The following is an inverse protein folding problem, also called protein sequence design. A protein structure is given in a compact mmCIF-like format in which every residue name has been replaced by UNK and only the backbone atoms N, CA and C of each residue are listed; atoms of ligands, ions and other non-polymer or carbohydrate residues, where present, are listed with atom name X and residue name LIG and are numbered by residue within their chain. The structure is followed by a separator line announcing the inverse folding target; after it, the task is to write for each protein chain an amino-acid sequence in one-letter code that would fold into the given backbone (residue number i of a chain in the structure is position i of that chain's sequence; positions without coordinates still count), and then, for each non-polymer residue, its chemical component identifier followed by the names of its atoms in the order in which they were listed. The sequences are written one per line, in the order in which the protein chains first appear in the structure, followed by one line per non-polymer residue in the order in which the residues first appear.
data_IF_445538692571
#
_entry.id   IF_445538692571
#
_cell.length_a   1.000
_cell.length_b   1.000
_cell.length_c   1.000
_cell.angle_alpha   90.00
_cell.angle_beta   90.00
_cell.angle_gamma   90.00
#
_symmetry.space_group_name_H-M   'P 1'
#
loop_
_entity.id
_entity.type
_entity.pdbx_description
1 polymer ?
#
# COMPACT_ATOMS: atom_id res chain seq x y z
N UNK A 1 11.70 4.20 16.82
CA UNK A 1 10.88 4.74 15.55
C UNK A 1 10.72 5.83 16.13
N UNK A 2 10.64 7.17 14.28
CA UNK A 2 9.84 8.33 14.34
C UNK A 2 8.82 8.10 14.23
N UNK A 3 7.48 8.78 14.77
CA UNK A 3 6.66 8.52 14.70
C UNK A 3 6.16 9.85 13.72
N UNK A 4 5.46 9.63 12.33
CA UNK A 4 4.79 10.60 11.77
C UNK A 4 4.10 11.51 12.27
N UNK A 5 4.68 12.81 12.63
CA UNK A 5 3.56 13.99 13.11
C UNK A 5 2.45 14.28 12.31
N UNK A 6 1.70 14.17 11.41
CA UNK A 6 1.17 14.22 10.45
C UNK A 6 0.45 13.33 10.46
N UNK A 7 0.60 12.07 10.95
CA UNK A 7 -0.51 11.16 10.94
C UNK A 7 -1.83 11.06 11.29
N UNK A 8 -2.14 12.09 12.50
CA UNK A 8 -3.27 11.56 13.29
C UNK A 8 -4.33 12.81 12.50
N UNK A 9 -3.35 13.78 11.86
CA UNK A 9 -3.82 15.05 11.33
C UNK A 9 -4.83 14.44 10.11
N UNK A 10 -3.72 13.98 9.82
CA UNK A 10 -4.15 12.71 7.93
C UNK A 10 -5.24 11.86 8.00
N UNK A 11 -4.95 11.48 9.14
CA UNK A 11 -6.17 9.90 9.37
C UNK A 11 -7.69 10.71 10.01
N UNK A 12 -7.01 11.64 10.56
CA UNK A 12 -8.62 12.74 11.18
C UNK A 12 -9.81 12.84 9.91
N UNK A 13 -8.59 13.64 8.97
CA UNK A 13 -8.81 14.85 7.80
C UNK A 13 -9.54 13.76 6.82
N UNK A 14 -8.68 12.49 6.13
CA UNK A 14 -9.75 11.47 5.61
C UNK A 14 -10.84 10.72 6.22
N UNK A 15 -10.91 10.33 7.74
CA UNK A 15 -12.23 10.04 8.76
C UNK A 15 -12.99 11.13 7.83
N UNK A 16 -12.98 12.29 8.27
CA UNK A 16 -13.77 13.68 8.58
C UNK A 16 -14.35 13.28 6.81
N UNK A 17 -14.38 12.56 5.73
CA UNK A 17 -14.92 12.52 4.48
C UNK A 17 -15.65 11.38 4.78
N UNK A 18 -16.04 10.27 5.58
CA UNK A 18 -16.60 9.46 5.43
C UNK A 18 -18.49 9.78 5.53
N UNK A 19 -18.89 9.50 4.90
CA UNK A 19 -20.50 9.76 4.59
C UNK A 19 -20.67 11.28 3.78
N UNK A 20 -19.55 11.50 3.14
CA UNK A 20 -19.21 12.66 2.40
C UNK A 20 -19.81 11.83 0.64
N UNK A 21 -20.95 13.17 -0.12
CA UNK A 21 -20.47 12.11 -1.54
C UNK A 21 -20.18 13.33 -2.37
N UNK A 22 -19.61 12.79 -3.57
CA UNK A 22 -18.47 13.34 -5.01
C UNK A 22 -19.68 12.94 -6.15
N UNK A 23 -20.15 14.26 -6.52
CA UNK A 23 -20.59 14.14 -7.83
C UNK A 23 -19.17 14.40 -8.87
N UNK A 24 -19.47 12.96 -9.26
CA UNK A 24 -18.73 12.84 -11.00
C UNK A 24 -19.49 13.30 -12.19
N UNK A 25 -18.94 14.09 -12.82
CA UNK A 25 -20.34 14.81 -14.14
C UNK A 25 -19.01 15.19 -15.27
N UNK A 26 -19.73 14.99 -16.23
CA UNK A 26 -18.96 16.13 -17.47
C UNK A 26 -20.23 17.00 -18.19
N UNK A 27 -19.58 18.11 -18.71
CA UNK A 27 -20.63 18.80 -19.88
C UNK A 27 -19.73 18.62 -20.87
N UNK A 28 -20.40 18.63 -22.03
CA UNK A 28 -19.78 19.10 -23.41
C UNK A 28 -20.12 20.81 -24.23
N UNK A 29 -19.57 21.50 -24.33
CA UNK A 29 -19.94 22.87 -25.32
C UNK A 29 -19.99 22.57 -26.45
N UNK A 30 -20.81 22.54 -27.02
CA UNK A 30 -20.81 21.97 -28.88
C UNK A 30 -20.37 23.30 -29.50
N UNK A 31 -20.05 23.19 -30.53
CA UNK A 31 -19.40 24.84 -31.85
C UNK A 31 -20.75 25.67 -31.88
N UNK A 32 -21.98 24.78 -31.71
CA UNK A 32 -23.33 25.83 -31.98
C UNK A 32 -23.49 26.51 -30.42
N UNK A 33 -22.65 26.15 -29.55
CA UNK A 33 -22.60 27.07 -27.81
C UNK A 33 -24.15 25.90 -27.19
N UNK A 34 -24.61 24.89 -27.64
CA UNK A 34 -25.58 23.76 -27.13
C UNK A 34 -24.37 23.24 -25.90
N UNK A 35 -25.31 22.89 -24.88
CA UNK A 35 -24.36 21.92 -23.46
C UNK A 35 -25.18 20.71 -23.34
N UNK A 36 -24.68 19.80 -23.35
CA UNK A 36 -24.76 18.34 -22.70
C UNK A 36 -24.40 17.99 -21.80
N UNK A 37 -24.51 17.36 -20.81
CA UNK A 37 -23.88 16.93 -19.21
C UNK A 37 -24.14 15.39 -18.95
N UNK A 38 -23.56 14.77 -18.68
CA UNK A 38 -23.57 13.53 -18.21
C UNK A 38 -22.87 12.86 -17.17
N UNK A 39 -23.61 11.83 -16.46
CA UNK A 39 -22.47 11.30 -15.54
C UNK A 39 -21.77 10.58 -15.67
N UNK A 40 -20.76 10.51 -14.54
CA UNK A 40 -19.73 8.96 -14.60
C UNK A 40 -19.31 7.72 -14.43
N UNK A 41 -20.17 6.89 -14.28
CA UNK A 41 -20.29 5.73 -13.53
C UNK A 41 -18.91 5.03 -13.91
N UNK A 42 -17.91 5.28 -14.18
CA UNK A 42 -16.60 4.46 -14.32
C UNK A 42 -15.75 4.36 -12.61
N UNK A 43 -15.89 3.02 -12.06
CA UNK A 43 -14.54 2.86 -10.77
C UNK A 43 -13.29 3.35 -11.02
N UNK A 44 -12.97 2.81 -12.12
CA UNK A 44 -11.29 3.52 -12.87
C UNK A 44 -10.89 4.56 -12.15
N UNK A 45 -12.02 5.75 -12.53
CA UNK A 45 -11.44 6.78 -12.48
C UNK A 45 -11.25 7.59 -10.73
N UNK A 46 -12.26 6.49 -9.70
CA UNK A 46 -12.01 6.81 -8.78
C UNK A 46 -10.76 7.48 -7.88
N UNK A 47 -10.29 6.92 -7.97
CA UNK A 47 -8.90 6.62 -7.54
C UNK A 47 -7.90 8.18 -7.92
N UNK A 48 -7.60 8.44 -9.26
CA UNK A 48 -7.60 9.55 -9.72
C UNK A 48 -8.81 10.92 -9.16
N UNK A 49 -9.72 10.62 -9.28
CA UNK A 49 -10.70 12.11 -8.54
C UNK A 49 -10.29 12.20 -6.77
N UNK A 50 -9.88 10.95 -6.01
CA UNK A 50 -9.39 10.83 -5.16
C UNK A 50 -8.26 11.66 -4.60
N UNK A 51 -7.31 11.52 -5.50
CA UNK A 51 -5.87 11.84 -5.38
C UNK A 51 -6.23 13.50 -5.64
N UNK A 52 -7.24 13.89 -6.85
CA UNK A 52 -7.00 15.79 -6.89
C UNK A 52 -8.47 16.30 -5.88
N UNK A 53 -9.05 15.30 -4.56
CA UNK A 53 -9.57 15.80 -3.78
C UNK A 53 -8.77 15.96 -2.21
N UNK A 54 -8.04 14.81 -2.18
CA UNK A 54 -7.51 14.82 -1.12
C UNK A 54 -6.38 15.88 -0.69
N UNK A 55 -5.76 16.13 -1.94
CA UNK A 55 -3.96 17.01 -1.95
C UNK A 55 -4.76 18.51 -1.08
N UNK A 56 -5.78 18.97 -1.98
CA UNK A 56 -6.23 20.36 -1.60
C UNK A 56 -6.91 20.54 -0.13
N UNK A 57 -7.52 19.26 0.66
CA UNK A 57 -7.89 18.79 1.78
C UNK A 57 -7.22 18.73 2.66
N UNK A 58 -5.99 17.94 2.51
CA UNK A 58 -4.72 18.15 3.72
C UNK A 58 -4.23 18.72 3.46
N UNK A 59 -3.61 19.77 2.11
CA UNK A 59 -2.55 20.71 2.53
C UNK A 59 -3.03 21.77 3.08
N UNK A 60 -4.39 22.34 3.31
CA UNK A 60 -4.70 23.03 4.28
C UNK A 60 -4.33 22.98 5.65
N UNK A 61 -4.14 21.96 6.19
CA UNK A 61 -3.37 21.29 7.61
C UNK A 61 -2.55 21.00 7.54
N UNK A 62 -1.73 20.47 6.52
CA UNK A 62 -0.05 20.34 6.23
C UNK A 62 0.32 20.66 5.07
N UNK A 63 1.20 21.97 5.53
CA UNK A 63 1.63 22.87 4.11
C UNK A 63 2.88 22.17 3.81
N UNK A 64 2.99 20.84 4.00
CA UNK A 64 4.65 20.26 3.75
C UNK A 64 3.90 18.90 2.87
N UNK A 65 2.54 18.66 2.38
CA UNK A 65 2.05 17.60 2.08
C UNK A 65 2.11 17.56 0.64
N UNK A 66 2.35 17.19 -0.10
CA UNK A 66 2.12 17.31 -1.27
C UNK A 66 2.02 16.20 -2.66
N UNK A 67 1.74 16.58 -3.63
CA UNK A 67 0.93 15.13 -4.68
C UNK A 67 2.53 14.62 -4.84
N UNK A 68 2.20 13.71 -5.30
CA UNK A 68 3.25 12.91 -6.14
C UNK A 68 3.69 12.82 -7.63
N UNK A 69 5.20 12.52 -8.03
CA UNK A 69 5.33 12.06 -9.75
C UNK A 69 3.90 11.38 -10.08
N UNK A 70 2.96 11.93 -11.27
CA UNK A 70 2.23 11.75 -12.00
C UNK A 70 2.34 9.84 -12.58
N UNK A 71 1.63 8.72 -12.19
CA UNK A 71 1.89 7.32 -12.77
C UNK A 71 3.12 6.89 -12.39
N UNK A 72 3.73 7.76 -10.90
CA UNK A 72 4.66 7.10 -10.01
C UNK A 72 3.92 7.15 -8.62
N UNK A 73 4.96 5.99 -7.96
CA UNK A 73 5.08 5.99 -6.40
C UNK A 73 5.44 6.95 -6.11
N UNK A 74 5.53 7.61 -4.87
CA UNK A 74 4.12 7.74 -4.23
C UNK A 74 2.96 8.49 -4.15
N UNK A 75 1.71 8.40 -4.49
CA UNK A 75 0.59 9.49 -4.86
C UNK A 75 0.81 10.90 -3.94
N UNK A 76 1.38 10.59 -2.74
CA UNK A 76 1.48 11.95 -2.17
C UNK A 76 2.67 11.79 -1.05
N UNK A 77 3.55 13.02 -1.17
CA UNK A 77 4.66 12.49 0.14
C UNK A 77 4.57 14.46 0.94
N UNK A 78 5.35 14.15 2.06
CA UNK A 78 5.78 15.49 2.70
C UNK A 78 6.84 16.36 1.88
N UNK A 79 6.87 17.69 1.92
CA UNK A 79 8.25 18.63 1.47
C UNK A 79 9.61 18.07 1.51
N UNK A 80 9.85 17.67 2.64
CA UNK A 80 11.19 16.81 2.91
C UNK A 80 11.50 15.08 2.72
N UNK A 81 10.37 14.67 2.23
CA UNK A 81 10.21 13.13 1.13
C UNK A 81 10.52 12.45 1.98
N UNK A 82 10.45 12.30 3.56
CA UNK A 82 10.55 11.36 4.28
C UNK A 82 9.46 10.46 4.79
N UNK A 83 8.12 11.00 4.36
CA UNK A 83 6.99 10.54 4.90
C UNK A 83 5.99 10.19 2.73
N UNK A 84 5.76 9.42 2.74
CA UNK A 84 4.72 8.97 1.83
C UNK A 84 3.81 8.29 1.87
N UNK A 85 2.76 8.49 1.53
CA UNK A 85 1.62 8.03 1.11
C UNK A 85 0.88 7.71 0.15
N UNK A 86 0.55 5.90 -0.02
CA UNK A 86 -0.33 5.64 -1.09
C UNK A 86 -1.90 5.68 -1.03
N UNK A 87 -2.43 6.17 -1.99
CA UNK A 87 -3.90 5.91 -1.92
C UNK A 87 -4.54 4.65 -2.74
N UNK A 88 -5.45 3.95 -1.92
CA UNK A 88 -6.35 3.01 -2.96
C UNK A 88 -7.55 3.25 -2.60
N UNK A 89 -8.17 2.95 -3.22
CA UNK A 89 -10.16 2.91 -3.46
C UNK A 89 -10.53 1.74 -4.18
N UNK A 90 -12.04 1.04 -3.71
CA UNK A 90 -12.57 -0.09 -3.70
C UNK A 90 -13.84 0.03 -3.35
N UNK A 91 -14.52 -0.46 -4.44
CA UNK A 91 -16.07 -0.37 -3.91
C UNK A 91 -16.55 -1.89 -2.99
N UNK A 92 -16.46 -2.90 -3.41
CA UNK A 92 -16.89 -4.20 -2.63
C UNK A 92 -16.06 -4.48 -2.22
N UNK A 93 -14.91 -5.56 -2.38
CA UNK A 93 -13.89 -6.13 -2.04
C UNK A 93 -12.63 -5.47 -2.52
N UNK A 94 -11.66 -4.81 -1.83
CA UNK A 94 -10.23 -4.62 -1.76
C UNK A 94 -9.66 -5.59 -2.89
N UNK A 95 -9.22 -5.35 -4.40
CA UNK A 95 -8.80 -5.66 -5.29
C UNK A 95 -7.63 -4.83 -5.85
N UNK A 96 -7.85 -3.70 -5.49
CA UNK A 96 -6.29 -3.14 -5.61
C UNK A 96 -4.98 -3.73 -5.70
N UNK A 97 -4.05 -3.61 -6.50
CA UNK A 97 -2.66 -3.48 -6.22
C UNK A 97 -1.96 -2.96 -5.38
N UNK A 98 -1.16 -3.74 -4.21
CA UNK A 98 -0.22 -2.91 -3.36
C UNK A 98 0.81 -2.33 -3.90
N UNK A 99 1.32 -3.30 -4.40
CA UNK A 99 2.50 -3.40 -5.38
C UNK A 99 2.77 -4.95 -6.43
N UNK A 100 3.55 -3.93 -7.39
CA UNK A 100 4.32 -5.34 -7.95
C UNK A 100 5.08 -6.15 -7.00
N UNK A 101 5.29 -7.39 -7.09
CA UNK A 101 6.13 -8.47 -6.31
C UNK A 101 7.60 -7.83 -6.52
N UNK A 102 8.00 -7.93 -7.54
CA UNK A 102 9.74 -7.94 -8.12
C UNK A 102 9.87 -6.43 -7.96
N UNK A 103 9.68 -5.61 -8.36
CA UNK A 103 9.59 -3.81 -7.89
C UNK A 103 9.35 -3.60 -6.14
N UNK A 104 8.54 -4.25 -5.32
CA UNK A 104 8.49 -3.88 -4.35
C UNK A 104 9.88 -4.69 -3.50
N UNK A 105 10.21 -6.18 -3.82
CA UNK A 105 11.98 -6.23 -3.59
C UNK A 105 13.09 -5.76 -3.68
N UNK A 106 13.27 -5.05 -5.21
CA UNK A 106 14.01 -4.09 -5.25
C UNK A 106 13.54 -2.93 -4.48
N UNK A 107 12.61 -2.38 -4.37
CA UNK A 107 12.71 -1.13 -3.73
C UNK A 107 12.80 -1.48 -2.26
N UNK A 108 12.56 -3.08 -1.41
CA UNK A 108 12.98 -3.12 0.03
C UNK A 108 14.51 -3.73 0.07
N UNK A 109 15.02 -3.85 -0.46
CA UNK A 109 16.63 -3.97 -0.82
C UNK A 109 17.81 -2.51 -0.62
N UNK A 110 16.47 -1.51 -1.57
CA UNK A 110 17.08 -0.63 -1.35
C UNK A 110 16.81 0.68 -0.29
N UNK A 111 16.08 0.48 -0.26
CA UNK A 111 15.68 1.20 1.39
C UNK A 111 14.50 0.34 2.29
N UNK A 112 14.60 -0.02 3.04
CA UNK A 112 13.30 -1.20 4.02
C UNK A 112 12.61 -0.53 4.52
N UNK A 113 13.47 0.78 5.43
CA UNK A 113 12.84 1.99 6.06
C UNK A 113 11.98 2.73 5.59
N UNK A 114 12.47 3.07 4.41
CA UNK A 114 10.90 4.23 3.36
C UNK A 114 10.18 2.89 2.95
N UNK A 115 10.60 2.24 2.67
CA UNK A 115 8.85 0.90 2.01
C UNK A 115 7.94 0.78 2.79
N UNK A 116 8.80 0.32 4.57
CA UNK A 116 7.87 -0.44 5.33
C UNK A 116 7.29 0.86 6.26
N UNK A 117 8.49 1.43 6.70
CA UNK A 117 8.08 2.25 7.63
C UNK A 117 7.59 3.91 7.34
N UNK A 118 7.97 4.41 6.58
CA UNK A 118 7.45 5.76 5.89
C UNK A 118 6.82 5.74 4.82
N UNK A 119 6.48 4.57 4.44
CA UNK A 119 5.37 4.64 3.94
C UNK A 119 3.90 4.02 4.33
N UNK A 120 2.65 4.73 4.00
CA UNK A 120 1.63 4.58 4.52
C UNK A 120 0.39 4.53 3.37
N UNK A 121 -0.54 3.71 3.96
CA UNK A 121 -1.87 3.35 3.12
C UNK A 121 -2.99 4.05 3.04
N UNK A 122 -3.10 4.85 2.49
CA UNK A 122 -4.70 5.52 2.46
C UNK A 122 -5.81 4.86 2.08
N UNK A 123 -6.36 4.19 2.60
CA UNK A 123 -7.41 2.95 1.65
C UNK A 123 -8.82 3.57 2.06
N UNK A 124 -9.60 3.92 1.20
CA UNK A 124 -11.11 4.16 1.05
C UNK A 124 -12.02 2.63 0.40
N UNK A 125 -13.08 2.91 1.29
CA UNK A 125 -14.30 1.77 0.92
C UNK A 125 -15.16 3.23 0.56
N UNK A 126 -15.74 2.81 -1.09
CA UNK A 126 -16.81 3.83 -1.56
C UNK A 126 -17.95 3.04 -2.01
N UNK A 127 -19.03 3.43 -2.44
CA UNK A 127 -20.19 2.87 -3.05
C UNK A 127 -20.35 4.23 -4.15
N UNK A 128 -20.44 3.69 -5.16
CA UNK A 128 -20.51 4.46 -6.67
C UNK A 128 -22.15 3.93 -7.39
N UNK A 129 -23.26 5.05 -7.50
CA UNK A 129 -24.55 5.31 -8.37
C UNK A 129 -24.63 6.43 -8.89
N UNK A 130 -25.03 6.37 -10.19
CA UNK A 130 -25.53 7.45 -11.17
C UNK A 130 -24.31 8.86 -10.60
N UNK A 131 -23.05 8.45 -11.08
CA UNK A 131 -22.05 9.81 -11.16
C UNK A 131 -21.69 9.81 -9.44
N UNK A 132 -22.34 9.55 -8.92
CA UNK A 132 -22.33 9.70 -7.47
C UNK A 132 -21.33 8.83 -6.20
N UNK A 133 -20.08 9.29 -5.78
CA UNK A 133 -19.42 8.15 -4.97
C UNK A 133 -19.67 8.97 -3.54
N UNK A 134 -20.23 7.81 -2.74
CA UNK A 134 -20.40 7.86 -1.66
C UNK A 134 -19.25 7.16 -0.63
N UNK A 135 -18.55 8.00 -0.05
CA UNK A 135 -17.27 7.53 0.83
C UNK A 135 -18.21 6.80 2.36
N UNK A 136 -17.45 5.44 2.04
CA UNK A 136 -18.20 4.72 3.15
C UNK A 136 -17.43 4.19 4.50
N UNK A 137 -16.58 3.94 4.01
CA UNK A 137 -15.18 4.20 5.31
C UNK A 137 -13.72 3.93 5.24
N UNK A 138 -12.78 4.40 6.24
CA UNK A 138 -11.59 4.78 5.73
C UNK A 138 -10.74 4.14 6.69
N UNK A 139 -9.28 3.24 6.36
CA UNK A 139 -8.05 3.10 7.65
C UNK A 139 -6.83 4.06 6.68
N UNK A 140 -6.42 3.79 7.76
CA UNK A 140 -4.18 4.25 7.10
C UNK A 140 -4.21 3.27 7.98
N UNK A 141 -3.11 2.92 7.31
CA UNK A 141 -2.26 1.26 7.65
C UNK A 141 -0.70 1.15 6.91
N UNK A 142 -0.29 0.52 7.56
CA UNK A 142 1.33 -0.23 7.21
C UNK A 142 1.02 -1.44 6.11
N UNK A 143 2.04 -0.98 5.37
CA UNK A 143 2.19 -2.82 4.76
C UNK A 143 1.73 -3.78 5.04
N UNK A 144 2.11 -4.25 6.21
CA UNK A 144 1.93 -5.42 7.03
C UNK A 144 0.18 -5.58 7.22
N UNK A 145 -0.42 -4.94 8.06
CA UNK A 145 -1.44 -4.77 7.99
C UNK A 145 -2.28 -5.10 6.84
N UNK A 146 -1.90 -4.80 5.78
CA UNK A 146 -3.18 -4.79 4.72
C UNK A 146 -2.91 -6.08 4.17
N UNK A 147 -1.86 -7.03 4.08
CA UNK A 147 -1.50 -8.30 3.99
C UNK A 147 -2.26 -9.30 4.41
N UNK A 148 -2.55 -10.43 3.76
CA UNK A 148 -2.76 -11.63 4.03
C UNK A 148 -1.74 -12.68 4.15
N UNK A 149 -1.81 -13.61 5.58
CA UNK A 149 -0.77 -14.42 5.63
C UNK A 149 -0.55 -16.03 5.97
N UNK A 150 -2.53 -15.93 5.12
CA UNK A 150 -3.30 -17.48 5.78
C UNK A 150 -3.10 -18.23 4.33
N UNK A 151 -2.77 -17.58 3.26
CA UNK A 151 -3.21 -18.23 1.70
C UNK A 151 -2.58 -19.33 1.83
N UNK A 152 -2.43 -19.39 0.07
CA UNK A 152 -1.90 -20.66 -0.77
C UNK A 152 -0.41 -20.34 -0.90
N UNK A 153 0.17 -18.88 -0.61
CA UNK A 153 1.83 -18.70 -0.43
C UNK A 153 1.55 -17.81 0.95
N UNK A 154 2.95 -17.74 1.09
CA UNK A 154 2.99 -16.82 2.40
C UNK A 154 2.88 -15.51 2.17
N UNK A 155 2.51 -14.87 1.59
CA UNK A 155 1.86 -13.52 1.46
C UNK A 155 0.58 -13.72 0.15
N UNK A 156 -0.09 -12.75 0.17
CA UNK A 156 -1.60 -12.65 -0.70
C UNK A 156 -0.85 -12.17 -1.83
N UNK A 157 -0.88 -12.85 -2.98
CA UNK A 157 -0.32 -12.86 -4.75
C UNK A 157 -1.06 -12.87 -5.59
N UNK A 158 -1.07 -11.89 -6.54
CA UNK A 158 -1.53 -12.68 -8.27
C UNK A 158 -0.70 -13.15 -8.77
N UNK A 159 -1.06 -14.17 -9.54
CA UNK A 159 -0.16 -15.11 -10.16
C UNK A 159 -0.70 -14.60 -11.82
N UNK A 160 0.29 -14.56 -12.44
CA UNK A 160 -0.05 -14.32 -13.65
C UNK A 160 0.86 -15.24 -14.88
N UNK A 161 0.68 -16.37 -15.30
CA UNK A 161 0.78 -17.34 -16.15
C UNK A 161 2.39 -17.74 -15.52
N UNK A 162 1.99 -18.43 -14.35
CA UNK A 162 2.49 -18.78 -13.28
C UNK A 162 4.00 -17.94 -13.02
N UNK A 163 4.08 -17.05 -12.67
CA UNK A 163 4.71 -15.88 -12.47
C UNK A 163 4.05 -15.26 -11.55
N UNK A 164 4.71 -14.99 -10.33
CA UNK A 164 4.03 -13.76 -9.06
C UNK A 164 4.28 -12.21 -9.44
N UNK A 165 2.99 -11.87 -9.59
CA UNK A 165 3.06 -10.30 -10.11
C UNK A 165 2.92 -9.55 -9.09
N UNK A 166 1.51 -9.46 -8.75
CA UNK A 166 1.13 -8.16 -7.72
C UNK A 166 1.03 -8.50 -6.40
N UNK A 167 1.39 -7.97 -5.29
CA UNK A 167 1.18 -8.20 -3.95
C UNK A 167 -0.28 -7.82 -3.63
N UNK A 168 -1.39 -8.65 -2.66
CA UNK A 168 -2.64 -8.42 -2.92
C UNK A 168 -3.26 -8.22 -1.68
N UNK A 169 -4.07 -6.97 -1.36
CA UNK A 169 -4.87 -6.56 -0.32
C UNK A 169 -5.33 -8.31 0.12
N UNK A 170 -5.57 -8.34 1.95
CA UNK A 170 -6.37 -8.91 2.64
C UNK A 170 -7.87 -8.17 2.54
N UNK A 171 -9.40 -8.94 2.99
CA UNK A 171 -10.28 -8.38 3.23
C UNK A 171 -9.94 -6.88 3.96
N UNK A 172 -11.02 -6.01 3.72
CA UNK A 172 -11.00 -5.00 4.45
C UNK A 172 -10.96 -4.91 5.88
N UNK A 173 -11.89 -6.01 6.48
CA UNK A 173 -12.50 -5.97 7.41
C UNK A 173 -11.03 -6.85 8.90
N UNK A 174 -10.20 -7.77 7.63
CA UNK A 174 -8.83 -8.42 8.20
C UNK A 174 -7.85 -7.44 7.90
N UNK A 175 -7.81 -6.02 7.48
CA UNK A 175 -7.03 -5.04 7.86
C UNK A 175 -6.60 -4.92 9.22
N UNK A 176 -6.02 -4.90 10.16
CA UNK A 176 -5.89 -5.09 11.40
C UNK A 176 -4.32 -4.86 12.26
N UNK A 177 -4.58 -3.70 13.03
CA UNK A 177 -3.22 -3.18 13.58
C UNK A 177 -2.43 -4.29 14.07
N UNK A 178 -2.81 -5.65 14.51
CA UNK A 178 -2.50 -6.84 15.31
C UNK A 178 -1.41 -7.03 14.46
N UNK A 179 -1.52 -6.89 13.20
CA UNK A 179 -0.23 -8.11 12.06
C UNK A 179 1.20 -6.86 12.31
N UNK A 180 2.27 -7.53 12.72
CA UNK A 180 3.39 -7.04 12.90
C UNK A 180 4.47 -7.22 11.83
N UNK A 181 5.55 -6.10 11.59
CA UNK A 181 6.19 -5.87 10.70
C UNK A 181 7.58 -7.10 10.15
N UNK A 182 7.65 -8.09 11.77
CA UNK A 182 8.47 -9.05 11.91
C UNK A 182 7.65 -10.41 11.00
N UNK A 183 6.22 -10.05 11.35
CA UNK A 183 5.63 -11.52 10.86
C UNK A 183 5.93 -11.16 9.44
N UNK A 184 5.46 -10.28 8.83
CA UNK A 184 5.82 -9.47 7.68
C UNK A 184 6.94 -9.61 6.94
N UNK A 185 8.04 -9.37 7.10
CA UNK A 185 9.37 -10.04 6.65
C UNK A 185 9.84 -11.12 6.82
N UNK A 186 9.43 -12.23 7.75
CA UNK A 186 9.61 -13.20 7.60
C UNK A 186 8.43 -13.94 6.85
N UNK A 187 7.82 -13.03 6.45
CA UNK A 187 6.25 -14.10 5.58
C UNK A 187 7.48 -13.77 3.65
N UNK A 188 7.43 -12.67 3.87
CA UNK A 188 8.05 -12.19 2.70
C UNK A 188 9.57 -12.93 2.37
N UNK A 189 9.95 -13.29 3.38
CA UNK A 189 11.75 -13.40 2.82
C UNK A 189 11.04 -15.26 2.69
N UNK A 190 10.46 -16.02 3.33
CA UNK A 190 9.27 -17.15 2.95
C UNK A 190 9.35 -17.00 1.40
N UNK A 191 8.51 -16.38 0.79
CA UNK A 191 7.89 -16.05 -0.51
C UNK A 191 8.57 -15.68 -1.64
N UNK A 192 9.90 -14.48 -1.43
CA UNK A 192 11.04 -14.99 -1.76
C UNK A 192 11.90 -16.36 -2.79
N UNK A 193 12.32 -16.63 -1.44
CA UNK A 193 12.50 -18.24 -1.68
C UNK A 193 11.74 -19.09 -2.71
N UNK A 194 10.66 -19.01 -2.45
CA UNK A 194 9.53 -19.87 -3.16
C UNK A 194 8.77 -19.11 -4.36
N UNK A 195 9.40 -17.99 -4.68
CA UNK A 195 9.01 -17.68 -5.86
C UNK A 195 9.75 -18.22 -7.17
N UNK A 196 8.52 -18.89 -7.86
CA UNK A 196 9.20 -18.86 -9.35
C UNK A 196 9.65 -17.86 -10.14
N UNK A 197 9.53 -16.58 -10.02
CA UNK A 197 10.51 -15.43 -10.43
C UNK A 197 11.66 -15.88 -10.81
N UNK A 198 12.33 -15.26 -12.12
CA UNK A 198 13.67 -15.15 -11.76
C UNK A 198 14.04 -13.80 -11.43
N UNK A 199 14.30 -13.93 -9.84
CA UNK A 199 15.07 -13.56 -8.94
C UNK A 199 16.69 -13.93 -8.52
N UNK A 200 17.87 -12.73 -9.10
CA UNK A 200 19.23 -12.93 -9.43
C UNK A 200 19.38 -12.94 -7.33
N UNK A 201 20.40 -14.06 -7.20
CA UNK A 201 20.56 -14.29 -5.98
C UNK A 201 19.70 -13.82 -4.85
N UNK A 202 18.49 -14.63 -4.59
CA UNK A 202 17.49 -14.67 -3.69
C UNK A 202 17.93 -14.96 -2.10
N UNK A 203 19.21 -15.82 -1.95
CA UNK A 203 19.63 -15.61 -0.46
C UNK A 203 19.99 -14.31 -0.44
N UNK A 204 21.57 -13.20 -1.11
CA UNK A 204 21.77 -12.08 -0.55
C UNK A 204 20.42 -10.92 -0.74
N UNK A 205 19.36 -11.03 -1.36
CA UNK A 205 18.05 -10.16 -1.23
C UNK A 205 17.54 -10.35 0.05
N UNK A 206 17.34 -11.50 0.41
CA UNK A 206 16.95 -11.92 2.10
C UNK A 206 17.98 -11.30 3.31
N UNK A 207 19.27 -11.81 2.80
CA UNK A 207 20.13 -11.26 3.84
C UNK A 207 20.25 -9.39 4.20
N UNK A 208 20.26 -9.28 2.86
CA UNK A 208 20.07 -7.40 2.28
C UNK A 208 18.69 -7.21 3.46
N UNK A 209 17.84 -7.81 3.27
CA UNK A 209 16.24 -7.43 3.83
C UNK A 209 16.53 -7.61 5.52
N UNK A 210 17.15 -8.63 5.83
CA UNK A 210 17.14 -8.77 7.41
C UNK A 210 18.29 -8.34 7.88
N UNK A 211 19.25 -7.76 7.17
CA UNK A 211 20.27 -6.58 7.54
C UNK A 211 19.64 -5.63 8.06
N UNK A 212 19.50 -4.86 7.14
CA UNK A 212 18.65 -3.63 7.66
C UNK A 212 17.58 -3.85 8.61
N UNK A 213 16.63 -4.40 8.60
CA UNK A 213 15.74 -4.73 9.71
C UNK A 213 16.44 -4.70 10.86
N UNK A 214 17.40 -5.80 11.09
CA UNK A 214 18.16 -6.05 12.15
C UNK A 214 18.43 -4.67 12.68
N UNK A 215 19.20 -4.13 11.91
CA UNK A 215 19.87 -2.53 12.26
C UNK A 215 18.63 -1.52 13.04
N UNK A 216 17.44 -1.33 11.90
CA UNK A 216 16.52 -0.59 12.81
C UNK A 216 16.01 -0.59 13.94
N UNK A 217 16.21 -2.18 14.13
CA UNK A 217 14.80 -2.51 15.64
C UNK A 217 16.02 -3.08 16.58
N UNK A 218 17.65 -2.42 16.46
CA UNK A 218 18.05 -3.45 17.09
C UNK A 218 17.80 -4.87 17.67
N UNK A 219 17.34 -5.88 16.73
CA UNK A 219 16.63 -6.95 16.82
C UNK A 219 18.09 -7.56 16.40
N UNK A 220 18.01 -9.09 16.89
CA UNK A 220 18.97 -10.32 16.26
C UNK A 220 18.09 -11.11 16.07
N UNK A 221 17.29 -11.08 14.18
CA UNK A 221 16.58 -12.25 13.43
C UNK A 221 17.54 -12.76 12.76
N UNK A 222 17.61 -14.05 12.96
CA UNK A 222 18.55 -15.05 11.94
C UNK A 222 18.05 -16.12 11.01
N UNK A 223 18.29 -16.13 10.21
CA UNK A 223 17.86 -16.87 8.45
C UNK A 223 18.12 -18.11 9.33
N UNK A 224 17.67 -19.32 9.39
CA UNK A 224 17.74 -21.03 9.18
C UNK A 224 16.76 -21.15 7.45
N UNK A 225 18.40 -21.25 7.02
CA UNK A 225 17.57 -21.76 5.68
C UNK A 225 17.51 -23.64 5.61
N UNK A 226 16.70 -24.11 5.90
CA UNK A 226 16.56 -25.98 5.40
C UNK A 226 17.01 -26.38 4.52
N UNK A 227 18.72 -26.40 4.16
CA UNK A 227 19.34 -27.14 3.15
C UNK A 227 18.04 -28.04 2.53
N UNK A 228 17.02 -28.87 2.66
CA UNK A 228 16.32 -29.76 2.29
C UNK A 228 14.89 -29.41 1.93
N UNK A 229 14.28 -28.26 2.23
CA UNK A 229 13.37 -28.19 1.76
C UNK A 229 12.96 -26.90 1.16
N UNK A 230 13.98 -25.66 1.05
CA UNK A 230 14.34 -24.27 1.02
C UNK A 230 13.40 -23.64 2.09
N UNK A 231 13.24 -23.93 3.52
CA UNK A 231 12.29 -23.85 4.13
C UNK A 231 13.04 -22.53 5.17
N UNK A 232 12.73 -21.34 4.54
CA UNK A 232 13.71 -20.50 5.69
C UNK A 232 13.04 -20.04 7.14
N UNK A 233 12.99 -20.39 7.86
CA UNK A 233 13.00 -20.23 9.53
C UNK A 233 13.67 -19.13 9.98
N UNK A 234 12.71 -17.74 10.54
CA UNK A 234 13.63 -16.68 11.03
C UNK A 234 13.25 -16.74 12.61
N UNK A 235 13.87 -17.13 13.08
CA UNK A 235 13.64 -16.57 15.04
C UNK A 235 14.31 -15.80 15.09
N UNK A 236 13.71 -15.01 16.27
CA UNK A 236 14.07 -14.48 17.15
C UNK A 236 14.86 -14.40 17.67
N UNK A 237 16.37 -14.08 18.15
CA UNK A 237 17.27 -14.33 18.85
C UNK A 237 16.46 -14.86 20.49
N UNK A 238 16.47 -15.65 21.34
CA UNK A 238 15.59 -15.93 22.95
C UNK A 238 16.82 -14.77 23.45
N UNK A 239 16.50 -13.97 23.89
CA UNK A 239 17.59 -13.61 24.90
C UNK A 239 18.73 -14.10 26.19
N UNK A 240 19.43 -14.19 26.36
CA UNK A 240 20.09 -15.35 26.93
C UNK A 240 19.70 -14.80 28.37
#
# INVERSE_FOLDING_TARGET
MSFDPDTDIIEQTCKSLIGCKINIGFTITLNNGETMSGEVDNCNIVGDCMEDILFPFIHKHIDTFEPGPKQASPDFYNADKQWEWELKCFSNTPGFDVSNFNSYISQLTTNLERKMYKTQYLIFKYEMKSGIIAITDFKLCKVWEIINYTGKYPISLQCKKDMWYNIRPCSFNDMVKDKTAAIFITQLCKAITLTPNKLENKQKIIEDIITQYNLMHQSNMHLNIDSNTGGVAIFPNKSP
#
